data_IF_990723027265
#
_entry.id   IF_990723027265
#
_cell.length_a   1.000
_cell.length_b   1.000
_cell.length_c   1.000
_cell.angle_alpha   90.00
_cell.angle_beta   90.00
_cell.angle_gamma   90.00
#
_symmetry.space_group_name_H-M   'P 1'
#
loop_
_entity.id
_entity.type
_entity.pdbx_description
1 polymer ?
#
# COMPACT_ATOMS: atom_id res chain seq x y z
N UNK A 1 12.34 3.72 -26.94
CA UNK A 1 11.86 2.59 -26.05
C UNK A 1 11.86 2.86 -24.40
N UNK A 2 10.80 2.79 -24.01
CA UNK A 2 10.80 2.84 -22.25
C UNK A 2 11.76 1.69 -22.12
N UNK A 3 12.46 2.56 -20.82
CA UNK A 3 13.52 1.31 -20.28
C UNK A 3 13.04 0.61 -19.08
N UNK A 4 13.36 -0.35 -19.31
CA UNK A 4 13.51 -1.21 -17.81
C UNK A 4 12.85 -0.78 -16.70
N UNK A 5 13.33 -0.07 -16.35
CA UNK A 5 12.99 0.86 -14.99
C UNK A 5 11.49 1.18 -14.86
N UNK A 6 11.42 2.35 -15.82
CA UNK A 6 10.29 2.15 -15.96
C UNK A 6 9.20 1.27 -15.89
N UNK A 7 9.24 0.41 -16.90
CA UNK A 7 8.66 -0.81 -16.67
C UNK A 7 8.34 -1.45 -15.84
N UNK A 8 9.17 -1.70 -15.20
CA UNK A 8 9.59 -2.22 -13.62
C UNK A 8 8.11 -1.34 -12.61
N UNK A 9 8.57 -0.02 -12.63
CA UNK A 9 7.57 1.01 -12.05
C UNK A 9 6.38 0.88 -12.41
N UNK A 10 6.01 0.72 -13.31
CA UNK A 10 4.35 0.67 -13.77
C UNK A 10 4.21 -0.74 -13.57
N UNK A 11 4.76 -1.49 -13.39
CA UNK A 11 4.15 -2.78 -13.10
C UNK A 11 3.87 -3.18 -11.80
N UNK A 12 5.02 -2.93 -10.59
CA UNK A 12 4.77 -2.53 -9.66
C UNK A 12 3.25 -1.31 -8.83
N UNK A 13 2.90 -0.16 -9.93
CA UNK A 13 1.73 0.42 -9.29
C UNK A 13 0.48 0.23 -10.03
N UNK A 14 0.28 -1.20 -10.45
CA UNK A 14 -1.06 -2.03 -10.72
C UNK A 14 -1.57 -2.60 -10.04
N UNK A 15 -2.90 -2.72 -9.51
CA UNK A 15 -3.30 -2.92 -8.40
C UNK A 15 -3.26 -4.60 -7.73
N UNK A 16 -2.98 -5.22 -9.25
CA UNK A 16 -2.74 -7.00 -9.46
C UNK A 16 -1.82 -7.63 -8.84
N UNK A 17 -0.78 -6.87 -9.86
CA UNK A 17 0.74 -7.49 -9.81
C UNK A 17 1.77 -6.57 -8.52
N UNK A 18 1.88 -5.47 -8.62
CA UNK A 18 2.48 -4.94 -7.33
C UNK A 18 3.90 -5.09 -7.16
N UNK A 19 4.53 -4.78 -6.36
CA UNK A 19 5.58 -5.01 -6.14
C UNK A 19 5.89 -6.37 -6.31
N UNK A 20 5.25 -7.59 -5.96
CA UNK A 20 5.51 -8.92 -5.56
C UNK A 20 5.57 -9.39 -7.32
N UNK A 21 4.98 -8.85 -8.43
CA UNK A 21 5.58 -10.01 -9.87
C UNK A 21 6.86 -8.62 -9.92
N UNK A 22 6.42 -7.57 -10.21
CA UNK A 22 7.48 -6.14 -10.62
C UNK A 22 8.69 -6.66 -9.92
N UNK A 23 9.21 -7.12 -8.78
CA UNK A 23 10.62 -7.36 -8.32
C UNK A 23 11.07 -8.90 -9.32
N UNK A 24 10.15 -9.76 -9.14
CA UNK A 24 10.70 -10.86 -10.33
C UNK A 24 11.03 -10.63 -11.37
N UNK A 25 9.70 -9.93 -11.98
CA UNK A 25 10.14 -9.80 -13.64
C UNK A 25 11.15 -8.55 -13.71
N UNK A 26 11.33 -7.98 -13.17
CA UNK A 26 12.75 -7.42 -12.94
C UNK A 26 14.18 -7.76 -13.06
N UNK A 27 14.19 -8.92 -12.04
CA UNK A 27 15.33 -9.32 -12.02
C UNK A 27 15.97 -10.69 -13.08
N UNK A 28 14.32 -11.31 -13.05
CA UNK A 28 14.51 -12.49 -14.54
C UNK A 28 14.10 -12.11 -16.20
N UNK A 29 13.89 -11.19 -16.26
CA UNK A 29 13.29 -10.66 -16.95
C UNK A 29 13.75 -9.62 -18.31
N UNK A 30 14.09 -8.68 -17.52
CA UNK A 30 14.60 -7.65 -17.36
C UNK A 30 16.19 -7.55 -16.99
N UNK A 31 17.01 -8.52 -16.56
CA UNK A 31 17.82 -8.63 -15.51
C UNK A 31 18.40 -7.46 -15.23
N UNK A 32 17.83 -6.36 -14.88
CA UNK A 32 18.05 -5.35 -13.87
C UNK A 32 19.06 -6.12 -12.44
N UNK A 33 19.75 -4.69 -11.68
CA UNK A 33 20.41 -5.18 -10.74
C UNK A 33 19.70 -5.16 -9.61
N UNK A 34 19.65 -5.87 -8.46
CA UNK A 34 18.94 -5.85 -7.30
C UNK A 34 18.57 -4.88 -7.03
N UNK A 35 19.47 -3.70 -6.67
CA UNK A 35 19.50 -2.28 -6.49
C UNK A 35 18.17 -1.89 -7.27
N UNK A 36 18.47 -1.87 -8.57
CA UNK A 36 17.54 -1.02 -9.13
C UNK A 36 15.93 -1.72 -9.59
N UNK A 37 15.91 -3.26 -9.46
CA UNK A 37 14.42 -3.32 -9.00
C UNK A 37 13.84 -3.56 -7.78
N UNK A 38 14.74 -3.87 -7.22
CA UNK A 38 14.02 -3.04 -5.38
C UNK A 38 13.34 -1.71 -5.51
N UNK A 39 14.24 -0.63 -5.77
CA UNK A 39 13.82 0.76 -6.08
C UNK A 39 12.69 1.58 -6.75
N UNK A 40 12.85 0.60 -7.69
CA UNK A 40 11.67 0.75 -9.22
C UNK A 40 10.33 0.20 -8.34
N UNK A 41 10.47 -1.29 -7.77
CA UNK A 41 9.46 -1.65 -7.83
C UNK A 41 8.63 -0.98 -6.37
N UNK A 42 9.46 -0.61 -5.02
CA UNK A 42 9.04 -0.16 -4.36
C UNK A 42 8.32 1.31 -4.51
N UNK A 43 9.54 2.43 -4.78
CA UNK A 43 8.41 3.57 -5.97
C UNK A 43 7.24 3.31 -6.42
N UNK A 44 7.66 2.31 -7.52
CA UNK A 44 6.02 2.28 -8.46
C UNK A 44 4.60 1.84 -7.47
N UNK A 45 5.12 1.14 -6.59
CA UNK A 45 4.02 0.54 -5.53
C UNK A 45 3.06 1.58 -4.56
N UNK A 46 4.21 2.24 -4.30
CA UNK A 46 4.18 3.82 -2.94
C UNK A 46 3.41 4.93 -4.18
N UNK A 47 3.58 4.81 -5.01
CA UNK A 47 3.36 5.79 -6.24
C UNK A 47 1.53 6.43 -5.86
N UNK A 48 0.65 5.40 -6.45
CA UNK A 48 -0.73 4.99 -6.05
C UNK A 48 -1.38 5.04 -4.93
N UNK A 49 -0.60 4.95 -3.89
CA UNK A 49 -1.13 4.80 -2.64
C UNK A 49 -1.52 6.48 -2.19
N UNK A 50 -0.98 7.44 -2.73
CA UNK A 50 -0.77 8.94 -2.90
C UNK A 50 -2.40 9.43 -3.05
N UNK A 51 -2.11 9.07 -4.25
CA UNK A 51 -3.65 9.23 -5.11
C UNK A 51 -4.65 8.46 -4.35
N UNK A 52 -4.92 6.99 -4.04
CA UNK A 52 -5.64 6.16 -3.42
C UNK A 52 -6.19 7.09 -2.18
N UNK A 53 -5.08 7.64 -1.31
CA UNK A 53 -5.48 8.45 0.01
C UNK A 53 -6.22 9.17 0.11
N UNK A 54 -5.97 9.99 -0.99
CA UNK A 54 -6.31 11.53 -1.12
C UNK A 54 -7.40 11.40 -2.26
N UNK A 55 -8.17 10.02 -2.53
CA UNK A 55 -9.26 10.28 -3.87
C UNK A 55 -9.87 9.81 -2.33
N UNK A 56 -10.13 9.05 -0.97
CA UNK A 56 -11.16 8.30 -0.34
C UNK A 56 -11.15 9.53 0.24
N UNK A 57 -10.01 10.27 0.70
CA UNK A 57 -10.71 11.47 1.72
C UNK A 57 -11.53 12.63 0.89
N UNK A 58 -11.04 12.43 -0.33
CA UNK A 58 -11.55 13.79 -1.12
C UNK A 58 -13.19 13.35 -1.62
N UNK A 59 -13.65 12.04 -1.68
CA UNK A 59 -14.38 11.15 -1.69
C UNK A 59 -15.55 11.12 -0.73
N UNK A 60 -15.28 10.98 0.34
CA UNK A 60 -15.70 11.03 1.81
C UNK A 60 -16.25 12.18 2.00
N UNK A 61 -15.16 13.34 1.84
CA UNK A 61 -15.96 14.32 2.60
C UNK A 61 -16.96 15.36 1.50
N UNK A 62 -17.21 14.99 -0.10
CA UNK A 62 -18.10 15.17 -0.49
C UNK A 62 -19.28 14.54 -0.63
N UNK A 63 -18.89 13.49 -0.22
CA UNK A 63 -19.99 12.50 -0.18
C UNK A 63 -21.13 12.91 0.91
N UNK A 64 -20.16 12.91 2.15
CA UNK A 64 -20.75 13.52 3.47
C UNK A 64 -22.02 14.96 3.42
N UNK A 65 -21.02 15.69 2.05
CA UNK A 65 -22.03 16.98 2.16
C UNK A 65 -22.95 17.36 1.92
N UNK A 66 -22.87 15.84 0.37
CA UNK A 66 -24.29 16.01 -0.71
C UNK A 66 -24.60 15.07 -0.46
N UNK A 67 -25.25 14.46 0.65
CA UNK A 67 -26.14 12.89 1.38
C UNK A 67 -26.05 13.02 3.22
N UNK A 68 -27.61 13.23 3.67
CA UNK A 68 -27.31 13.01 4.95
C UNK A 68 -27.23 11.77 5.28
N UNK A 69 -26.97 10.54 4.60
CA UNK A 69 -27.57 9.03 4.51
C UNK A 69 -25.48 8.95 4.48
N UNK A 70 -25.01 8.87 3.65
CA UNK A 70 -23.33 8.97 3.53
C UNK A 70 -22.83 9.74 4.54
N UNK A 71 -22.79 10.84 5.09
CA UNK A 71 -22.74 11.86 6.22
C UNK A 71 -22.84 10.94 7.54
N UNK A 72 -24.02 10.34 7.95
CA UNK A 72 -24.18 9.49 8.96
C UNK A 72 -23.90 8.17 8.77
N UNK A 73 -23.34 7.44 8.00
CA UNK A 73 -22.82 6.61 7.42
C UNK A 73 -21.15 6.59 7.72
N UNK A 74 -20.30 7.86 6.91
CA UNK A 74 -19.29 8.13 7.61
C UNK A 74 -18.73 8.41 8.75
N UNK A 75 -19.98 9.25 9.81
CA UNK A 75 -19.92 9.90 11.03
C UNK A 75 -19.97 8.53 11.93
N UNK A 76 -20.74 7.77 11.84
CA UNK A 76 -20.51 6.40 12.11
C UNK A 76 -19.51 5.30 12.18
N UNK A 77 -19.03 5.55 11.30
CA UNK A 77 -17.52 4.51 10.97
C UNK A 77 -16.81 5.13 11.37
N UNK A 78 -16.35 6.71 11.30
CA UNK A 78 -15.44 7.35 12.06
C UNK A 78 -15.83 7.39 13.56
N UNK A 79 -16.83 7.69 14.22
CA UNK A 79 -17.24 7.64 15.42
C UNK A 79 -16.45 6.44 16.09
N UNK A 80 -17.06 5.25 15.22
CA UNK A 80 -16.90 4.20 15.59
C UNK A 80 -15.21 3.51 15.96
N UNK A 81 -14.68 4.25 15.26
CA UNK A 81 -13.08 4.10 15.06
C UNK A 81 -12.78 5.10 16.01
N UNK A 82 -12.98 6.10 16.48
CA UNK A 82 -12.51 7.47 17.19
C UNK A 82 -13.03 7.13 18.41
N UNK A 83 -13.96 6.49 18.83
CA UNK A 83 -14.50 5.93 20.41
C UNK A 83 -13.63 5.42 21.17
N UNK A 84 -12.87 4.24 20.42
CA UNK A 84 -11.83 3.41 21.07
C UNK A 84 -10.26 4.22 21.45
N UNK A 85 -10.35 5.50 21.31
CA UNK A 85 -9.22 6.00 21.90
C UNK A 85 -8.75 5.74 23.46
N UNK A 86 -8.34 4.48 23.42
CA UNK A 86 -7.54 3.94 24.61
C UNK A 86 -5.46 4.10 23.57
N UNK A 87 -4.75 4.37 24.02
CA UNK A 87 -3.50 4.45 22.97
C UNK A 87 -2.99 3.50 22.29
N UNK A 88 -3.16 2.14 23.04
CA UNK A 88 -2.89 1.11 22.49
C UNK A 88 -3.71 0.31 21.14
N UNK A 89 -5.17 1.06 21.21
CA UNK A 89 -6.03 0.09 20.15
C UNK A 89 -5.37 1.00 18.67
N UNK A 90 -4.91 2.39 18.79
CA UNK A 90 -3.95 3.21 18.25
C UNK A 90 -2.89 2.29 17.10
N UNK A 91 -2.12 1.96 18.04
CA UNK A 91 -0.75 1.26 18.05
C UNK A 91 -1.16 0.06 16.78
N UNK A 92 -1.77 -1.13 17.85
CA UNK A 92 -2.28 -2.01 17.13
C UNK A 92 -3.06 -1.85 16.02
N UNK A 93 -3.90 -0.86 15.59
CA UNK A 93 -4.20 -0.11 14.21
C UNK A 93 -3.11 -0.09 13.19
N UNK A 94 -2.22 0.81 13.95
CA UNK A 94 -0.98 0.84 13.04
C UNK A 94 0.35 -0.01 12.80
N UNK A 95 0.17 -0.84 13.81
CA UNK A 95 1.00 -2.25 13.75
C UNK A 95 0.23 -3.19 12.58
N UNK A 96 -0.75 -3.50 12.56
CA UNK A 96 -1.68 -4.00 11.66
C UNK A 96 -1.90 -3.52 10.43
N UNK A 97 -1.79 -2.37 10.49
CA UNK A 97 -2.01 -1.71 8.84
C UNK A 97 0.01 -2.21 8.32
N UNK A 98 0.85 -1.95 8.83
CA UNK A 98 1.95 -2.58 8.06
C UNK A 98 2.32 -3.95 8.45
N UNK A 99 2.17 -4.69 9.13
CA UNK A 99 2.28 -5.88 9.29
C UNK A 99 1.15 -6.72 7.90
N UNK A 100 0.21 -5.99 7.51
CA UNK A 100 -1.21 -6.38 6.59
C UNK A 100 -0.22 -5.89 5.06
N UNK A 101 0.36 -5.15 5.08
CA UNK A 101 0.93 -4.58 3.79
C UNK A 101 1.94 -5.36 3.72
N UNK A 102 2.89 -5.96 4.65
CA UNK A 102 4.18 -6.61 4.62
C UNK A 102 4.24 -7.86 4.56
N UNK A 103 3.12 -8.19 4.26
CA UNK A 103 2.66 -9.87 3.90
C UNK A 103 2.60 -9.63 2.01
N UNK A 104 3.47 -10.61 1.86
CA UNK A 104 3.57 -10.11 0.20
C UNK A 104 2.20 -11.36 -0.70
N UNK A 105 1.31 -11.73 -0.02
CA UNK A 105 0.40 -12.24 -0.24
C UNK A 105 -0.85 -11.74 -1.32
N UNK A 106 -1.60 -12.74 -2.06
CA UNK A 106 -2.92 -12.26 -2.97
C UNK A 106 -3.56 -11.22 -1.96
N UNK A 107 -4.53 -10.11 -2.31
CA UNK A 107 -5.08 -9.32 -1.94
C UNK A 107 -4.40 -8.44 -0.38
N UNK A 108 -3.36 -8.90 0.02
CA UNK A 108 -2.48 -7.98 0.84
C UNK A 108 -1.96 -7.18 -0.05
N UNK A 109 -1.26 -5.57 0.65
CA UNK A 109 -0.52 -4.97 -0.10
C UNK A 109 -0.55 -3.30 -0.26
N UNK A 110 0.04 -2.45 -0.81
CA UNK A 110 -0.54 -1.40 -1.21
C UNK A 110 -1.83 -0.78 -1.57
N UNK A 111 -2.41 -1.31 -2.03
CA UNK A 111 -3.51 -1.13 -2.80
C UNK A 111 -4.76 -1.23 -1.44
N UNK A 112 -4.78 -2.18 -0.81
CA UNK A 112 -6.13 -2.72 0.05
C UNK A 112 -5.66 -2.20 1.32
N UNK A 113 -4.09 -1.90 1.28
CA UNK A 113 -3.53 -1.53 2.88
C UNK A 113 -4.03 0.16 2.62
N UNK A 114 -4.02 0.84 1.89
CA UNK A 114 -4.92 2.12 1.67
C UNK A 114 -6.16 2.26 1.79
N UNK A 115 -7.08 0.99 1.52
CA UNK A 115 -8.54 0.95 2.00
C UNK A 115 -9.00 0.28 3.06
N UNK A 116 -7.73 -0.35 4.10
CA UNK A 116 -7.90 -0.53 5.21
C UNK A 116 -7.56 0.86 5.86
N UNK A 117 -6.56 1.75 5.71
CA UNK A 117 -6.45 2.92 6.02
C UNK A 117 -7.64 3.81 6.29
N UNK A 118 -8.37 3.86 4.90
CA UNK A 118 -9.55 5.01 4.69
C UNK A 118 -10.83 4.30 6.02
N UNK A 119 -11.10 2.93 5.77
CA UNK A 119 -12.42 2.15 6.77
C UNK A 119 -11.34 2.27 7.89
N UNK A 120 -10.39 2.36 8.55
CA UNK A 120 -10.03 2.67 9.82
C UNK A 120 -9.81 3.99 10.42
N UNK A 121 -10.37 4.93 9.56
CA UNK A 121 -10.17 6.42 9.80
C UNK A 121 -8.33 7.33 9.79
N UNK A 122 -7.59 6.42 9.56
CA UNK A 122 -6.32 6.64 9.72
C UNK A 122 -5.72 8.02 8.34
N UNK A 123 -5.89 8.77 9.47
CA UNK A 123 -5.20 9.80 8.46
C UNK A 123 -3.98 9.88 7.18
N UNK A 124 -4.71 10.88 6.49
CA UNK A 124 -3.10 10.45 5.31
C UNK A 124 -1.52 10.76 5.50
N UNK A 125 -1.67 11.41 6.86
CA UNK A 125 -0.03 11.73 7.24
C UNK A 125 0.15 10.59 8.29
N UNK A 126 -0.73 9.70 8.13
CA UNK A 126 -0.04 9.05 9.35
C UNK A 126 -0.35 7.23 8.72
N UNK A 127 -0.99 7.17 7.55
CA UNK A 127 -1.42 6.17 6.90
C UNK A 127 -0.60 6.09 5.54
N UNK A 128 -0.01 7.27 5.53
CA UNK A 128 1.14 7.30 3.78
C UNK A 128 2.58 6.70 4.29
N UNK A 129 2.88 6.86 5.70
CA UNK A 129 4.32 6.42 6.15
C UNK A 129 4.01 5.09 6.40
N UNK A 130 2.95 4.66 7.11
CA UNK A 130 2.98 3.03 7.74
C UNK A 130 2.76 2.45 6.65
N UNK A 131 2.04 2.26 5.44
CA UNK A 131 1.47 1.78 4.20
C UNK A 131 3.29 1.49 3.40
N UNK A 132 3.93 3.03 2.97
CA UNK A 132 5.31 2.74 2.77
C UNK A 132 6.42 1.55 3.54
N UNK A 133 6.31 1.93 4.79
CA UNK A 133 6.78 1.10 5.62
C UNK A 133 6.60 -0.55 5.58
N UNK A 134 5.80 -0.68 5.23
CA UNK A 134 4.98 -2.05 4.89
C UNK A 134 5.46 -2.64 3.41
N UNK A 135 5.10 -1.58 2.53
CA UNK A 135 6.01 -1.75 0.93
C UNK A 135 7.43 -1.84 1.17
N UNK A 136 8.06 -1.16 1.83
CA UNK A 136 9.84 -1.53 1.73
C UNK A 136 9.88 -3.16 2.72
N UNK A 137 8.75 -3.15 3.25
CA UNK A 137 9.16 -4.68 4.31
C UNK A 137 9.02 -5.96 2.91
N UNK A 138 8.25 -6.08 2.28
CA UNK A 138 7.12 -6.57 1.60
C UNK A 138 8.23 -6.40 0.06
N UNK A 139 9.32 -5.47 0.07
CA UNK A 139 9.91 -5.39 -1.13
C UNK A 139 11.41 -6.49 -1.11
N UNK A 140 11.93 -6.16 0.26
CA UNK A 140 13.19 -6.73 1.04
C UNK A 140 12.31 -8.55 0.70
N UNK A 141 11.02 -8.98 1.37
CA UNK A 141 10.36 -9.98 1.75
C UNK A 141 10.80 -10.81 0.48
N UNK A 142 9.97 -10.26 -0.96
CA UNK A 142 10.37 -10.50 -2.42
C UNK A 142 11.54 -10.78 -2.46
N UNK A 143 12.41 -9.96 -2.37
CA UNK A 143 13.80 -9.21 -2.96
C UNK A 143 14.59 -11.02 -2.73
N UNK A 144 14.76 -10.96 -1.14
CA UNK A 144 14.88 -12.50 -0.83
C UNK A 144 14.30 -13.38 -1.57
N UNK A 145 12.93 -14.04 -1.03
CA UNK A 145 12.90 -14.93 -1.89
C UNK A 145 13.15 -15.35 -3.12
N UNK A 146 12.81 -14.10 -4.46
CA UNK A 146 13.51 -14.39 -5.80
C UNK A 146 14.76 -14.55 -6.08
N UNK A 147 15.99 -13.75 -4.87
CA UNK A 147 17.07 -14.37 -4.88
C UNK A 147 17.49 -15.67 -4.21
N UNK A 148 16.71 -16.16 -3.49
CA UNK A 148 16.26 -17.55 -3.47
C UNK A 148 16.46 -18.93 -4.21
N UNK A 149 15.29 -18.48 -5.16
CA UNK A 149 15.61 -18.89 -6.11
C UNK A 149 16.12 -19.00 -7.36
N UNK A 150 17.39 -18.08 -7.56
CA UNK A 150 18.48 -18.02 -8.57
C UNK A 150 19.22 -18.76 -7.76
N UNK A 151 19.57 -19.32 -6.45
CA UNK A 151 20.67 -20.12 -6.04
C UNK A 151 19.90 -21.45 -5.81
N UNK A 152 18.60 -22.14 -6.55
CA UNK A 152 18.25 -23.28 -6.26
C UNK A 152 18.34 -23.71 -7.71
#
# INVERSE_FOLDING_TARGET
>A
MISYELQTFIIAATPIIELRGAIPIALFNYELSVTSAFIFSVLGNIFPVIFILLFFEKVSNFLSQKSKLFKRFFDWLFTRTRKKHQGNYERFRDLFLVIFVSIPLPITGAWTGSLCAFLFGIPFKRAFPLISLGVIIAGVIVTLISLGMILI
#
